data_IF_695192048504
#
_entry.id   IF_695192048504
#
_cell.length_a   1.000
_cell.length_b   1.000
_cell.length_c   1.000
_cell.angle_alpha   90.00
_cell.angle_beta   90.00
_cell.angle_gamma   90.00
#
_symmetry.space_group_name_H-M   'P 1'
#
loop_
_entity.id
_entity.type
_entity.pdbx_description
1 polymer ?
#
# COMPACT_ATOMS: atom_id res chain seq x y z
N UNK A 1 1.28 -34.21 -4.73
CA UNK A 1 -0.08 -33.06 -4.72
C UNK A 1 -0.59 -32.31 -5.18
N UNK A 2 -1.39 -32.46 -5.62
CA UNK A 2 -2.14 -31.36 -6.83
C UNK A 2 -1.91 -30.17 -6.14
N UNK A 3 -1.58 -28.74 -6.99
CA UNK A 3 -0.74 -27.83 -6.65
C UNK A 3 -2.11 -26.86 -6.68
N UNK A 4 -2.39 -26.14 -5.60
CA UNK A 4 -3.28 -25.45 -5.61
C UNK A 4 -3.28 -23.67 -5.68
N UNK A 5 -3.69 -23.23 -6.45
CA UNK A 5 -3.30 -21.45 -6.65
C UNK A 5 -4.30 -21.01 -5.90
N UNK A 6 -3.91 -19.84 -5.25
CA UNK A 6 -4.81 -18.83 -4.62
C UNK A 6 -4.27 -17.63 -5.81
N UNK A 7 -5.71 -17.04 -5.78
CA UNK A 7 -5.99 -15.99 -6.87
C UNK A 7 -6.15 -14.97 -5.93
N UNK A 8 -5.44 -13.73 -5.86
CA UNK A 8 -5.29 -12.76 -5.00
C UNK A 8 -5.49 -11.05 -5.88
N UNK A 9 -6.88 -10.23 -6.06
CA UNK A 9 -7.02 -9.12 -6.47
C UNK A 9 -6.27 -8.14 -5.08
N UNK A 10 -5.51 -7.37 -5.35
CA UNK A 10 -5.47 -6.10 -4.72
C UNK A 10 -5.55 -5.01 -5.36
N UNK A 11 -6.52 -4.44 -4.36
CA UNK A 11 -6.74 -2.48 -4.65
C UNK A 11 -5.66 -2.02 -3.65
N UNK A 12 -5.00 -1.26 -4.55
CA UNK A 12 -3.95 -0.32 -3.92
C UNK A 12 -3.89 1.01 -4.48
N UNK A 13 -3.27 2.24 -3.56
CA UNK A 13 -3.03 3.54 -4.54
C UNK A 13 -1.28 3.60 -3.73
N UNK A 14 -0.91 4.25 -4.73
CA UNK A 14 1.06 4.53 -4.05
C UNK A 14 0.65 5.66 -2.71
N UNK A 15 -0.09 6.45 -3.01
CA UNK A 15 0.03 7.45 -2.02
C UNK A 15 -0.85 7.20 -1.23
N UNK A 16 -1.45 5.81 -0.70
CA UNK A 16 -1.71 5.06 0.36
C UNK A 16 -0.66 4.87 1.15
N UNK A 17 -0.29 5.34 2.83
CA UNK A 17 0.42 4.29 3.45
C UNK A 17 -0.12 3.06 4.08
N UNK A 18 -1.01 2.69 4.31
CA UNK A 18 -1.37 1.63 4.27
C UNK A 18 -1.35 0.87 3.59
N UNK A 19 -1.80 0.94 2.13
CA UNK A 19 -1.57 0.07 1.07
C UNK A 19 -0.32 -0.49 1.15
N UNK A 20 0.76 0.44 1.77
CA UNK A 20 2.04 -0.05 1.33
C UNK A 20 2.49 -1.35 2.81
N UNK A 21 2.25 -0.95 3.73
CA UNK A 21 2.25 -1.67 4.79
C UNK A 21 1.79 -2.71 4.78
N UNK A 22 0.50 -3.48 4.01
CA UNK A 22 -0.34 -4.25 3.65
C UNK A 22 0.29 -4.89 2.69
N UNK A 23 1.11 -4.31 1.53
CA UNK A 23 1.80 -4.99 0.57
C UNK A 23 2.83 -5.91 1.06
N UNK A 24 3.42 -4.99 1.98
CA UNK A 24 4.79 -6.25 2.53
C UNK A 24 3.91 -7.05 3.84
N UNK A 25 3.04 -6.82 4.58
CA UNK A 25 2.15 -8.12 5.23
C UNK A 25 1.89 -8.56 4.27
N UNK A 26 0.92 -8.87 3.25
CA UNK A 26 0.97 -9.54 1.93
C UNK A 26 2.18 -10.76 1.61
N UNK A 27 2.78 -9.97 1.15
CA UNK A 27 4.51 -10.76 0.72
C UNK A 27 5.11 -11.65 2.19
N UNK A 28 5.22 -10.86 3.31
CA UNK A 28 5.58 -12.24 4.29
C UNK A 28 4.36 -13.28 4.60
N UNK A 29 3.10 -13.14 4.54
CA UNK A 29 1.98 -13.89 4.69
C UNK A 29 2.26 -15.21 3.53
N UNK A 30 2.00 -14.70 2.47
CA UNK A 30 2.08 -15.70 1.18
C UNK A 30 3.94 -16.48 1.41
N UNK A 31 5.20 -15.65 1.82
CA UNK A 31 6.05 -16.56 1.92
C UNK A 31 6.13 -17.68 3.10
N UNK A 32 5.63 -17.08 4.33
CA UNK A 32 5.39 -18.20 5.21
C UNK A 32 4.28 -19.10 5.38
N UNK A 33 3.17 -18.93 4.29
CA UNK A 33 2.01 -20.15 3.87
C UNK A 33 2.86 -20.98 3.01
N UNK A 34 3.77 -20.61 2.00
CA UNK A 34 4.90 -21.74 1.28
C UNK A 34 5.45 -22.46 1.94
N UNK A 35 6.21 -21.85 2.86
CA UNK A 35 7.09 -22.67 3.46
C UNK A 35 6.58 -24.23 4.33
N UNK A 36 5.25 -23.72 4.78
CA UNK A 36 4.52 -24.58 5.40
C UNK A 36 3.58 -25.92 4.19
N UNK A 37 3.30 -24.96 3.11
CA UNK A 37 2.62 -25.87 2.10
C UNK A 37 3.36 -25.69 0.54
N UNK A 38 4.26 -26.73 0.17
CA UNK A 38 5.07 -26.29 -1.06
C UNK A 38 4.16 -26.20 -2.16
N UNK A 39 3.26 -26.96 -1.78
CA UNK A 39 2.32 -27.35 -3.35
C UNK A 39 1.07 -26.10 -3.75
N UNK A 40 1.13 -25.07 -2.67
CA UNK A 40 0.45 -23.82 -2.63
C UNK A 40 1.28 -22.83 -3.72
N UNK A 41 0.42 -22.13 -4.51
CA UNK A 41 1.27 -21.01 -5.44
C UNK A 41 0.37 -19.87 -5.22
N UNK A 42 0.77 -18.71 -5.72
CA UNK A 42 -0.10 -17.50 -5.37
C UNK A 42 -0.43 -16.39 -6.68
N UNK A 43 -1.52 -16.03 -7.29
CA UNK A 43 -1.41 -15.14 -8.72
C UNK A 43 -1.96 -14.14 -8.00
N UNK A 44 -1.15 -12.90 -8.25
CA UNK A 44 -1.35 -11.60 -7.76
C UNK A 44 -1.81 -11.04 -9.05
N UNK A 45 -2.85 -10.06 -8.38
CA UNK A 45 -3.07 -8.59 -9.75
C UNK A 45 -3.63 -7.59 -9.07
N UNK A 46 -2.35 -6.66 -8.88
CA UNK A 46 -3.02 -5.22 -8.80
C UNK A 46 -3.70 -4.30 -9.53
N UNK A 47 -5.04 -4.08 -8.60
CA UNK A 47 -5.66 -3.23 -9.67
C UNK A 47 -5.61 -1.42 -9.04
N UNK A 48 -5.29 -0.38 -9.72
CA UNK A 48 -5.28 0.54 -9.30
C UNK A 48 -6.67 1.38 -8.75
N UNK A 49 -6.32 2.09 -7.35
CA UNK A 49 -7.17 2.85 -7.06
C UNK A 49 -6.93 3.96 -6.34
N UNK A 50 -7.79 4.88 -6.76
CA UNK A 50 -7.34 6.89 -6.65
C UNK A 50 -8.10 6.91 -5.26
N UNK A 51 -7.51 7.04 -4.66
CA UNK A 51 -8.09 8.22 -3.22
C UNK A 51 -8.58 9.31 -3.52
N UNK A 52 -7.97 10.12 -4.28
CA UNK A 52 -7.95 11.41 -4.79
C UNK A 52 -8.07 11.70 -5.59
N UNK A 53 -8.85 11.11 -7.51
CA UNK A 53 -8.89 11.19 -8.56
C UNK A 53 -8.73 12.27 -9.63
N UNK A 54 -9.39 13.17 -8.50
CA UNK A 54 -9.49 14.63 -8.93
C UNK A 54 -8.37 15.92 -8.47
N UNK A 55 -7.77 15.22 -7.64
CA UNK A 55 -6.30 16.06 -7.04
C UNK A 55 -5.86 16.35 -8.20
N UNK A 56 -4.35 17.48 -7.97
CA UNK A 56 -3.57 18.04 -9.01
C UNK A 56 -2.39 17.52 -9.08
N UNK A 57 -1.42 17.25 -9.81
CA UNK A 57 -0.51 16.65 -9.73
C UNK A 57 0.90 16.83 -8.64
N UNK A 58 1.25 16.21 -8.01
CA UNK A 58 2.01 16.39 -6.66
C UNK A 58 1.87 17.94 -6.12
N UNK A 59 0.21 18.54 -6.10
CA UNK A 59 0.13 19.76 -5.65
C UNK A 59 -0.11 20.04 -4.15
N UNK A 60 -0.08 18.75 -3.23
CA UNK A 60 -0.49 19.27 -1.97
C UNK A 60 0.60 18.57 -1.10
N UNK A 61 0.59 19.20 0.39
CA UNK A 61 1.82 18.74 1.47
C UNK A 61 1.32 17.70 1.70
N UNK A 62 2.36 16.67 1.85
CA UNK A 62 1.93 15.16 2.31
C UNK A 62 0.84 15.00 3.51
N UNK A 63 1.96 15.18 5.04
CA UNK A 63 1.84 15.47 5.96
C UNK A 63 0.15 16.15 5.92
N UNK A 64 0.52 17.43 5.73
CA UNK A 64 -1.21 18.12 5.75
C UNK A 64 -2.27 17.04 5.53
N UNK A 65 -2.19 17.03 4.16
CA UNK A 65 -2.95 15.56 3.49
C UNK A 65 -3.59 15.03 4.38
N UNK A 66 -2.63 14.32 4.68
CA UNK A 66 -2.63 13.33 5.64
C UNK A 66 -3.53 13.17 6.82
N UNK A 67 -3.04 14.56 7.39
CA UNK A 67 -3.49 14.88 8.55
C UNK A 67 -4.93 15.41 8.38
N UNK A 68 -5.26 16.34 7.47
CA UNK A 68 -6.71 16.69 6.96
C UNK A 68 -7.31 15.37 6.64
N UNK A 69 -7.08 14.15 6.59
CA UNK A 69 -7.87 12.95 6.05
C UNK A 69 -8.43 12.44 7.11
N UNK A 70 -7.11 12.09 8.38
CA UNK A 70 -7.34 11.80 9.55
C UNK A 70 -8.41 12.67 10.57
N UNK A 71 -8.12 13.77 10.54
CA UNK A 71 -8.96 14.86 11.41
C UNK A 71 -8.38 14.84 12.83
N UNK A 72 -9.17 14.77 13.61
CA UNK A 72 -9.03 15.09 15.33
C UNK A 72 -7.77 13.52 15.36
N UNK A 73 -8.07 12.54 14.68
CA UNK A 73 -7.05 11.15 14.76
C UNK A 73 -5.58 11.03 14.72
N UNK A 74 -5.54 12.13 13.39
CA UNK A 74 -4.45 12.64 12.92
C UNK A 74 -3.13 12.25 13.80
N UNK A 75 -3.02 12.32 14.84
CA UNK A 75 -1.56 12.27 15.82
C UNK A 75 -1.39 10.76 15.96
N UNK A 76 -2.11 9.93 16.28
CA UNK A 76 -2.51 8.56 17.10
C UNK A 76 -2.36 7.58 15.21
N UNK A 77 -2.86 8.41 14.43
CA UNK A 77 -2.97 7.38 13.13
C UNK A 77 -1.96 7.59 12.79
N UNK A 78 -1.17 8.90 12.54
CA UNK A 78 0.14 8.58 12.15
C UNK A 78 1.66 7.99 12.94
N UNK A 79 1.53 8.19 14.09
CA UNK A 79 2.09 7.56 14.88
C UNK A 79 1.95 5.63 15.03
N UNK A 80 0.91 5.16 15.09
CA UNK A 80 0.39 3.88 14.79
C UNK A 80 0.85 3.91 13.17
N UNK A 81 1.02 4.33 12.33
CA UNK A 81 1.59 4.21 11.03
C UNK A 81 3.33 4.02 11.01
N UNK A 82 3.81 4.84 11.93
CA UNK A 82 5.47 4.79 11.53
C UNK A 82 5.59 3.55 13.05
N UNK A 83 4.75 3.13 13.64
CA UNK A 83 5.14 2.18 14.67
C UNK A 83 5.24 0.90 13.62
N UNK A 84 4.06 0.80 13.11
CA UNK A 84 3.44 -0.62 12.02
C UNK A 84 4.57 -0.73 11.00
N UNK A 85 4.69 0.63 10.04
CA UNK A 85 5.74 0.85 9.26
C UNK A 85 7.29 0.32 9.45
N UNK A 86 7.78 0.29 10.92
CA UNK A 86 8.82 -0.14 11.17
C UNK A 86 9.17 -1.75 12.02
N UNK A 87 8.01 -2.24 11.97
CA UNK A 87 7.62 -3.48 11.70
C UNK A 87 8.05 -4.06 10.40
N UNK A 88 7.40 -3.97 9.67
CA UNK A 88 7.83 -4.04 8.05
C UNK A 88 9.48 -3.50 7.29
N UNK A 89 10.09 -3.12 8.13
CA UNK A 89 11.05 -2.63 7.31
C UNK A 89 10.90 -1.09 6.99
N UNK A 90 9.85 -0.16 6.73
CA UNK A 90 9.32 1.20 6.34
C UNK A 90 9.79 2.32 7.69
N UNK A 91 10.61 3.01 6.51
CA UNK A 91 10.87 4.17 7.54
C UNK A 91 10.13 5.03 6.56
N UNK A 92 8.63 5.93 7.56
CA UNK A 92 7.80 6.88 6.86
C UNK A 92 8.35 7.88 7.18
N UNK A 93 8.53 9.04 6.11
CA UNK A 93 8.70 10.58 5.90
C UNK A 93 7.47 11.02 5.63
N UNK A 94 6.78 11.88 6.51
CA UNK A 94 5.29 12.66 5.81
C UNK A 94 5.93 13.87 5.23
N UNK A 95 6.90 14.29 5.12
CA UNK A 95 8.00 15.57 4.17
C UNK A 95 7.21 15.16 2.86
N UNK A 96 7.47 16.32 1.90
CA UNK A 96 7.47 16.71 0.25
C UNK A 96 5.42 16.48 0.09
N UNK A 97 5.94 15.93 -1.44
CA UNK A 97 4.24 16.43 -2.15
C UNK A 97 3.61 15.11 -2.24
N UNK A 98 2.54 15.30 -2.56
CA UNK A 98 1.04 14.26 -2.85
C UNK A 98 0.08 15.02 -3.86
N UNK A 99 -0.75 13.90 -4.69
CA UNK A 99 -1.71 14.33 -4.91
C UNK A 99 -2.44 13.28 -5.81
N UNK A 100 -2.62 13.57 -7.47
CA UNK A 100 -3.32 12.67 -8.11
C UNK A 100 -2.16 11.36 -8.51
N UNK A 101 -2.56 10.23 -8.65
CA UNK A 101 -1.50 8.89 -8.59
C UNK A 101 -1.99 8.36 -9.90
N UNK A 102 -2.70 8.59 -10.97
CA UNK A 102 -3.12 8.19 -12.00
C UNK A 102 -1.62 7.94 -12.53
N UNK A 103 0.07 8.71 -12.80
CA UNK A 103 0.30 8.53 -13.74
C UNK A 103 1.37 7.27 -12.89
N UNK A 104 1.30 7.23 -11.56
CA UNK A 104 1.75 6.32 -10.63
C UNK A 104 1.07 4.94 -11.17
N UNK A 105 0.12 4.78 -11.35
CA UNK A 105 -0.58 3.99 -11.72
C UNK A 105 -0.65 2.95 -12.97
N UNK A 106 0.13 4.39 -14.11
CA UNK A 106 -0.15 3.66 -15.63
C UNK A 106 1.76 3.12 -15.39
N UNK A 107 2.37 3.45 -14.83
CA UNK A 107 4.07 2.99 -14.62
C UNK A 107 4.01 1.32 -13.88
N UNK A 108 2.97 1.25 -12.94
CA UNK A 108 2.86 0.17 -12.13
C UNK A 108 2.00 -1.20 -12.99
N UNK A 109 1.14 -1.26 -13.85
CA UNK A 109 0.76 -1.82 -14.81
C UNK A 109 1.32 -2.40 -15.89
N UNK A 110 1.42 -3.76 -16.35
CA UNK A 110 2.17 -4.09 -17.74
C UNK A 110 1.72 -3.66 -18.80
N UNK A 111 2.57 -2.80 -19.97
CA UNK A 111 2.43 -2.16 -21.15
C UNK A 111 1.06 -3.06 -22.15
#
# INVERSE_FOLDING_TARGET
MAKFTFEIDVYSDPICPWCYIGKEALDRAMATYTAQHPDADFKLTWKPYMLWPNAGVSAYDKGASLRAAFGARAPVMLERLDLLGTQYGIDFRWEGKTGNSRDAHKLQQPP
#
